data_IF_959156100902
#
_entry.id   IF_959156100902
#
_cell.length_a   1.000
_cell.length_b   1.000
_cell.length_c   1.000
_cell.angle_alpha   90.00
_cell.angle_beta   90.00
_cell.angle_gamma   90.00
#
_symmetry.space_group_name_H-M   'P 1'
#
loop_
_entity.id
_entity.type
_entity.pdbx_description
1 polymer ?
#
# COMPACT_ATOMS: atom_id res chain seq x y z
N UNK A 1 2.70 -5.06 -45.64
CA UNK A 1 2.31 -4.40 -44.29
C UNK A 1 2.72 -4.45 -42.76
N UNK A 2 4.20 -5.43 -42.65
CA UNK A 2 5.07 -4.91 -41.43
C UNK A 2 5.38 -3.46 -40.95
N UNK A 3 5.63 -2.50 -41.98
CA UNK A 3 5.48 -1.15 -42.07
C UNK A 3 4.59 -0.35 -41.13
N UNK A 4 3.46 -0.05 -42.00
CA UNK A 4 2.06 0.03 -41.08
C UNK A 4 1.68 -0.35 -39.93
N UNK A 5 1.97 -1.71 -39.66
CA UNK A 5 2.02 -2.21 -38.46
C UNK A 5 2.75 -1.35 -37.30
N UNK A 6 4.25 -1.12 -37.61
CA UNK A 6 5.47 -0.86 -36.90
C UNK A 6 5.03 0.66 -36.81
N UNK A 7 3.98 1.33 -37.70
CA UNK A 7 3.79 2.87 -37.62
C UNK A 7 3.03 3.11 -36.65
N UNK A 8 1.75 2.22 -36.96
CA UNK A 8 0.68 1.88 -35.84
C UNK A 8 0.79 1.76 -34.63
N UNK A 9 2.28 1.01 -34.26
CA UNK A 9 3.33 0.63 -32.84
C UNK A 9 3.94 1.80 -32.55
N UNK A 10 4.54 2.57 -33.56
CA UNK A 10 4.66 3.72 -33.13
C UNK A 10 3.70 5.01 -32.47
N UNK A 11 2.96 5.30 -32.99
CA UNK A 11 2.29 5.85 -32.44
C UNK A 11 1.00 5.51 -30.98
N UNK A 12 1.25 4.47 -30.77
CA UNK A 12 0.41 3.83 -29.75
C UNK A 12 1.37 3.98 -28.30
N UNK A 13 0.46 4.52 -27.34
CA UNK A 13 0.64 4.90 -26.16
C UNK A 13 1.03 3.44 -25.38
N UNK A 14 2.35 3.34 -24.69
CA UNK A 14 2.90 2.54 -23.67
C UNK A 14 2.09 2.41 -22.96
N UNK A 15 2.45 1.39 -22.23
CA UNK A 15 2.13 0.57 -21.01
C UNK A 15 2.27 1.66 -19.92
N UNK A 16 3.96 2.08 -19.68
CA UNK A 16 4.26 3.23 -18.39
C UNK A 16 3.88 4.45 -19.00
N UNK A 17 3.62 5.12 -20.14
CA UNK A 17 3.19 6.16 -20.63
C UNK A 17 1.73 6.15 -20.19
N UNK A 18 0.59 5.09 -20.23
CA UNK A 18 -0.70 4.84 -19.69
C UNK A 18 -0.97 5.55 -18.09
N UNK A 19 0.24 4.53 -17.48
CA UNK A 19 0.63 4.26 -16.09
C UNK A 19 1.07 5.66 -15.09
N UNK A 20 1.61 6.58 -16.36
CA UNK A 20 2.15 7.87 -16.14
C UNK A 20 1.05 8.54 -16.19
N UNK A 21 0.42 8.26 -17.14
CA UNK A 21 -0.84 9.70 -17.10
C UNK A 21 -2.32 9.00 -15.72
N UNK A 22 -2.67 7.93 -16.15
CA UNK A 22 -3.27 7.44 -14.87
C UNK A 22 -2.88 7.90 -13.53
N UNK A 23 -1.60 7.61 -13.18
CA UNK A 23 -1.18 8.31 -11.98
C UNK A 23 -1.48 9.71 -11.94
N UNK A 24 -0.91 10.70 -12.84
CA UNK A 24 -0.69 12.03 -12.64
C UNK A 24 -2.43 12.15 -12.50
N UNK A 25 -3.37 11.76 -13.24
CA UNK A 25 -4.72 11.87 -12.83
C UNK A 25 -5.32 11.37 -11.39
N UNK A 26 -5.07 10.85 -10.86
CA UNK A 26 -5.06 9.69 -9.65
C UNK A 26 -4.59 10.03 -8.58
N UNK A 27 -3.03 10.99 -8.83
CA UNK A 27 -2.57 11.11 -7.50
C UNK A 27 -3.07 12.69 -6.80
N UNK A 28 -3.68 13.43 -7.94
CA UNK A 28 -4.81 14.22 -6.93
C UNK A 28 -5.90 14.23 -6.37
N UNK A 29 -6.59 12.68 -6.41
CA UNK A 29 -7.59 12.58 -5.31
C UNK A 29 -6.40 11.82 -4.02
N UNK A 30 -5.70 11.07 -4.22
CA UNK A 30 -4.60 11.09 -3.05
C UNK A 30 -4.42 11.75 -2.08
N UNK A 31 -4.72 11.88 -0.79
CA UNK A 31 -4.67 12.38 0.48
C UNK A 31 -3.03 11.79 1.09
N UNK A 32 -2.53 11.15 0.29
CA UNK A 32 -0.97 10.98 1.21
C UNK A 32 -0.10 10.83 -0.25
N UNK A 33 0.53 11.03 -0.39
CA UNK A 33 2.05 12.29 -1.29
C UNK A 33 2.63 10.58 -1.38
N UNK A 34 3.29 9.43 -0.37
CA UNK A 34 3.71 8.62 -0.39
C UNK A 34 2.95 7.15 -1.02
N UNK A 35 1.63 7.16 -1.22
CA UNK A 35 0.83 6.49 -1.80
C UNK A 35 0.78 6.46 -3.24
N UNK A 36 1.18 8.24 -3.86
CA UNK A 36 1.84 7.88 -5.29
C UNK A 36 2.86 7.27 -5.72
N UNK A 37 3.91 7.49 -4.70
CA UNK A 37 5.19 6.97 -4.78
C UNK A 37 5.26 5.22 -4.89
N UNK A 38 4.59 4.68 -3.66
CA UNK A 38 4.40 3.49 -3.56
C UNK A 38 3.75 3.04 -5.09
N UNK A 39 3.38 3.89 -5.62
CA UNK A 39 2.40 2.89 -6.85
C UNK A 39 3.45 3.22 -7.69
N UNK A 40 4.35 4.07 -8.24
CA UNK A 40 5.21 4.14 -9.37
C UNK A 40 6.26 3.03 -8.91
N UNK A 41 7.23 2.80 -7.67
CA UNK A 41 8.01 2.08 -7.44
C UNK A 41 7.80 1.05 -7.98
N UNK A 42 6.14 0.05 -7.56
CA UNK A 42 6.47 -1.19 -7.83
C UNK A 42 5.68 -1.54 -9.33
N UNK A 43 5.15 -0.58 -9.38
CA UNK A 43 5.05 -0.76 -11.39
C UNK A 43 6.22 -0.61 -11.78
N UNK A 44 7.57 0.48 -12.01
CA UNK A 44 8.40 0.57 -12.39
C UNK A 44 9.90 -1.05 -11.82
N UNK A 45 9.45 -1.46 -10.52
CA UNK A 45 10.28 -2.25 -10.21
C UNK A 45 10.04 -4.19 -11.09
N UNK A 46 8.26 -4.21 -11.00
CA UNK A 46 7.82 -5.00 -11.43
C UNK A 46 7.17 -5.41 -12.51
N UNK A 47 6.39 -4.17 -13.30
CA UNK A 47 5.35 -4.25 -14.46
C UNK A 47 6.21 -3.80 -15.42
N UNK A 48 7.22 -2.11 -15.31
CA UNK A 48 8.19 -1.67 -16.08
C UNK A 48 8.82 -2.85 -17.50
N UNK A 49 9.73 -3.83 -16.68
CA UNK A 49 10.37 -4.74 -16.96
C UNK A 49 10.06 -5.87 -18.44
N UNK A 50 8.73 -5.87 -17.70
CA UNK A 50 7.89 -7.25 -18.56
C UNK A 50 6.76 -6.27 -19.91
N UNK A 51 6.01 -5.10 -19.39
CA UNK A 51 4.89 -4.52 -20.24
C UNK A 51 5.11 -3.44 -20.36
N UNK A 52 6.20 -2.51 -19.76
CA UNK A 52 6.21 -1.37 -20.11
C UNK A 52 6.51 -0.89 -20.74
N UNK A 53 7.50 -1.10 -21.95
CA UNK A 53 7.51 -0.72 -23.37
C UNK A 53 6.37 -1.58 -24.91
N UNK A 54 5.59 -2.29 -24.17
CA UNK A 54 4.33 -2.88 -24.49
C UNK A 54 3.22 -1.64 -25.00
N UNK A 55 2.62 -1.54 -26.21
CA UNK A 55 1.91 -0.61 -26.59
C UNK A 55 0.06 -0.86 -25.52
N UNK A 56 -0.43 -0.20 -24.88
CA UNK A 56 -1.17 -0.35 -23.90
C UNK A 56 -2.08 -1.29 -24.45
N UNK A 57 -2.72 -1.27 -26.07
CA UNK A 57 -3.82 -2.02 -26.42
C UNK A 57 -3.04 -3.85 -27.06
N UNK A 58 -1.80 -4.00 -26.99
CA UNK A 58 -1.37 -5.25 -27.31
C UNK A 58 -1.11 -6.01 -25.88
N UNK A 59 -1.53 -5.72 -24.60
CA UNK A 59 -1.14 -6.09 -23.32
C UNK A 59 -2.32 -7.57 -23.03
N UNK A 60 -1.81 -8.34 -22.75
CA UNK A 60 -2.37 -9.33 -22.63
C UNK A 60 -2.66 -10.52 -21.95
N UNK A 61 -3.32 -11.51 -21.46
CA UNK A 61 -3.02 -12.41 -20.15
C UNK A 61 -1.59 -12.67 -20.04
N UNK A 62 -1.04 -13.47 -21.47
CA UNK A 62 0.43 -14.32 -20.95
C UNK A 62 1.16 -13.10 -20.38
N UNK A 63 1.12 -11.99 -20.86
CA UNK A 63 2.01 -10.95 -20.46
C UNK A 63 1.92 -10.69 -19.05
N UNK A 64 0.60 -10.39 -18.50
CA UNK A 64 0.26 -10.25 -17.09
C UNK A 64 0.80 -11.57 -16.43
N UNK A 65 0.63 -12.35 -16.61
CA UNK A 65 1.39 -14.08 -16.15
C UNK A 65 2.39 -13.81 -15.64
N UNK A 66 3.25 -13.31 -17.10
CA UNK A 66 4.57 -13.73 -16.95
C UNK A 66 5.11 -12.23 -15.62
N UNK A 67 4.41 -11.51 -15.39
CA UNK A 67 4.69 -10.47 -14.75
C UNK A 67 4.32 -11.10 -13.53
N UNK A 68 3.07 -11.11 -12.97
CA UNK A 68 3.33 -11.90 -11.63
C UNK A 68 3.75 -13.53 -11.08
N UNK A 69 4.21 -14.22 -11.79
CA UNK A 69 4.39 -15.48 -11.77
C UNK A 69 5.63 -15.70 -10.99
N UNK A 70 6.80 -14.79 -11.01
CA UNK A 70 8.00 -14.78 -10.04
C UNK A 70 8.11 -14.06 -9.24
N UNK A 71 6.89 -13.79 -8.57
CA UNK A 71 6.66 -12.91 -7.34
C UNK A 71 5.00 -13.74 -6.06
N UNK A 72 4.37 -14.54 -7.24
CA UNK A 72 2.96 -14.98 -6.61
C UNK A 72 3.08 -15.85 -5.68
N UNK A 73 4.48 -17.07 -5.35
CA UNK A 73 4.40 -17.79 -4.66
C UNK A 73 4.99 -17.10 -2.95
N UNK A 74 6.18 -16.17 -3.52
CA UNK A 74 6.75 -15.59 -2.50
C UNK A 74 6.41 -14.09 -1.75
N UNK A 75 5.76 -13.23 -2.47
CA UNK A 75 5.21 -12.11 -2.41
C UNK A 75 3.89 -11.88 -2.52
N UNK A 76 2.99 -12.89 -2.29
CA UNK A 76 1.88 -12.58 -2.84
C UNK A 76 0.61 -11.65 -2.84
N UNK A 77 1.14 -10.94 -1.28
CA UNK A 77 0.70 -10.00 -0.81
C UNK A 77 0.85 -8.36 -1.99
N UNK A 78 2.25 -8.32 -2.73
CA UNK A 78 2.58 -7.74 -3.30
C UNK A 78 2.29 -7.59 -4.47
N UNK A 79 2.21 -9.24 -4.67
CA UNK A 79 1.47 -10.02 -6.35
C UNK A 79 0.11 -9.32 -6.45
N UNK A 80 -0.44 -9.59 -5.18
CA UNK A 80 -2.07 -9.09 -5.28
C UNK A 80 -2.08 -7.53 -5.92
N UNK A 81 -1.71 -6.71 -5.28
CA UNK A 81 -1.29 -5.09 -5.18
C UNK A 81 -0.47 -4.78 -6.90
N UNK A 82 -0.08 -5.14 -7.13
CA UNK A 82 0.75 -5.26 -8.80
C UNK A 82 -0.37 -5.42 -9.56
N UNK A 83 -1.20 -6.34 -9.56
CA UNK A 83 -2.53 -7.43 -10.23
C UNK A 83 -3.23 -5.76 -10.36
N UNK A 84 -3.90 -5.47 -8.91
CA UNK A 84 -4.55 -4.62 -9.04
C UNK A 84 -4.38 -3.00 -9.28
N UNK A 85 -3.17 -2.97 -9.25
CA UNK A 85 -2.32 -1.60 -10.03
C UNK A 85 -2.85 -1.83 -11.83
N UNK A 86 -2.02 -2.78 -12.24
CA UNK A 86 -2.28 -3.14 -13.68
C UNK A 86 -3.66 -3.13 -13.98
N UNK A 87 -4.30 -3.73 -13.13
CA UNK A 87 -6.13 -3.76 -13.41
C UNK A 87 -6.08 -2.29 -13.64
N UNK A 88 -6.30 -1.41 -12.91
CA UNK A 88 -6.85 -0.27 -13.19
C UNK A 88 -6.10 1.02 -14.00
N UNK A 89 -5.02 0.82 -14.46
CA UNK A 89 -4.20 1.43 -15.83
C UNK A 89 -4.81 0.73 -16.90
N UNK A 90 -5.24 -0.44 -17.01
CA UNK A 90 -5.89 -0.86 -18.04
C UNK A 90 -7.06 -0.90 -18.39
N UNK A 91 -7.94 -0.33 -17.14
CA UNK A 91 -9.38 0.01 -17.29
C UNK A 91 -9.39 1.48 -17.90
N UNK A 92 -8.43 2.32 -16.99
CA UNK A 92 -8.16 3.78 -17.41
C UNK A 92 -8.00 3.70 -19.13
N UNK A 93 -7.23 2.93 -19.48
CA UNK A 93 -7.15 2.67 -20.66
C UNK A 93 -8.09 2.64 -21.63
N UNK A 94 -8.93 1.78 -21.24
CA UNK A 94 -10.21 1.27 -21.64
C UNK A 94 -11.13 2.15 -22.07
N UNK A 95 -11.27 3.29 -20.40
CA UNK A 95 -12.04 4.35 -20.60
C UNK A 95 -11.59 5.46 -21.29
N UNK A 96 -10.16 5.75 -21.69
CA UNK A 96 -9.88 6.21 -22.70
C UNK A 96 -9.78 5.89 -23.80
N UNK A 97 -10.16 5.67 -24.76
CA UNK A 97 -9.96 4.60 -25.61
C UNK A 97 -8.79 4.25 -26.33
N UNK A 98 -7.71 3.93 -25.45
CA UNK A 98 -6.43 3.60 -25.64
C UNK A 98 -6.45 2.03 -26.32
N UNK A 99 -7.68 1.14 -25.47
CA UNK A 99 -7.72 -0.35 -25.52
C UNK A 99 -8.83 -0.40 -25.95
N UNK A 100 -9.38 -1.71 -26.57
CA UNK A 100 -10.60 -2.47 -26.72
C UNK A 100 -10.85 -3.63 -26.19
N UNK A 101 -11.59 -4.10 -25.75
CA UNK A 101 -12.25 -5.25 -25.16
C UNK A 101 -11.74 -5.26 -23.61
N UNK A 102 -12.45 -6.35 -23.01
CA UNK A 102 -11.82 -6.98 -21.69
C UNK A 102 -10.64 -6.34 -21.41
N UNK A 103 -10.78 -6.32 -19.78
CA UNK A 103 -9.42 -6.43 -19.34
C UNK A 103 -8.85 -7.34 -18.73
N UNK A 104 -7.52 -7.86 -19.16
CA UNK A 104 -6.67 -9.11 -19.06
C UNK A 104 -6.06 -9.29 -17.68
N UNK A 105 -5.96 -7.92 -17.28
CA UNK A 105 -5.43 -8.11 -15.64
C UNK A 105 -7.01 -8.62 -14.77
N UNK A 106 -7.51 -8.78 -14.91
CA UNK A 106 -9.36 -8.93 -14.36
C UNK A 106 -8.78 -10.26 -13.77
N UNK A 107 -9.12 -10.20 -12.13
CA UNK A 107 -9.17 -11.68 -11.79
C UNK A 107 -10.31 -12.46 -12.03
N UNK A 108 -11.38 -12.29 -11.44
CA UNK A 108 -12.83 -12.83 -11.68
C UNK A 108 -12.76 -13.38 -12.83
N UNK A 109 -12.93 -14.78 -13.81
CA UNK A 109 -13.28 -15.17 -14.85
C UNK A 109 -11.84 -14.96 -15.69
N UNK A 110 -10.53 -14.83 -15.40
CA UNK A 110 -9.68 -14.97 -16.25
C UNK A 110 -8.25 -14.97 -15.59
N UNK A 111 -7.84 -14.68 -14.90
CA UNK A 111 -6.54 -14.41 -14.04
C UNK A 111 -6.17 -16.34 -13.59
N UNK A 112 -7.90 -16.34 -12.65
CA UNK A 112 -8.52 -16.94 -11.77
C UNK A 112 -8.02 -18.64 -12.66
N UNK A 113 -8.01 -18.43 -13.73
CA UNK A 113 -8.32 -19.93 -14.04
C UNK A 113 -6.57 -20.26 -14.66
N UNK A 114 -5.63 -19.15 -14.76
CA UNK A 114 -4.02 -19.66 -14.81
C UNK A 114 -3.12 -19.74 -13.68
N UNK A 115 -3.91 -18.56 -12.74
CA UNK A 115 -3.08 -18.55 -11.57
C UNK A 115 -3.75 -19.43 -10.57
N UNK A 116 -3.36 -20.05 -9.53
CA UNK A 116 -3.44 -20.56 -8.22
C UNK A 116 -4.22 -19.43 -7.88
N UNK A 117 -5.17 -19.83 -6.56
CA UNK A 117 -5.59 -18.87 -5.86
C UNK A 117 -5.02 -18.21 -4.74
N UNK A 118 -4.53 -17.30 -4.81
CA UNK A 118 -3.68 -16.51 -3.51
C UNK A 118 -4.08 -16.84 -2.36
N UNK A 119 -4.95 -17.61 -1.90
CA UNK A 119 -5.65 -18.22 -0.42
C UNK A 119 -5.04 -18.85 -0.08
N UNK A 120 -4.86 -19.79 -1.01
CA UNK A 120 -4.75 -21.15 -0.97
C UNK A 120 -3.12 -21.10 -1.09
N UNK A 121 -2.41 -20.70 -1.65
CA UNK A 121 -0.97 -20.63 -1.96
C UNK A 121 0.01 -19.42 -0.99
N UNK A 122 -0.35 -18.42 -0.43
CA UNK A 122 0.09 -17.58 0.21
C UNK A 122 0.12 -18.33 1.92
N UNK A 123 1.44 -18.46 2.01
CA UNK A 123 1.08 -19.15 3.63
C UNK A 123 1.11 -17.83 4.42
N UNK A 124 -0.02 -17.65 5.29
CA UNK A 124 -0.26 -16.32 6.33
C UNK A 124 0.70 -16.89 7.13
N UNK A 125 1.53 -16.00 7.28
CA UNK A 125 2.58 -15.54 9.13
C UNK A 125 1.80 -14.83 9.39
N UNK A 126 0.66 -15.58 10.55
CA UNK A 126 0.50 -14.51 11.52
C UNK A 126 1.84 -14.39 12.65
N UNK A 127 1.37 -12.29 12.46
CA UNK A 127 1.89 -12.01 13.38
C UNK A 127 1.42 -12.02 15.16
N UNK A 128 2.46 -13.60 15.82
CA UNK A 128 2.06 -13.30 16.91
C UNK A 128 2.07 -12.04 18.18
N UNK A 129 0.84 -12.19 18.33
CA UNK A 129 1.07 -10.94 19.88
C UNK A 129 1.52 -11.75 20.89
N UNK A 130 1.43 -10.23 21.39
CA UNK A 130 2.30 -11.21 23.22
C UNK A 130 0.92 -11.55 24.20
N UNK A 131 0.94 -12.21 24.75
CA UNK A 131 0.41 -13.20 25.69
C UNK A 131 -0.25 -11.74 26.93
N UNK A 132 -1.39 -11.83 27.20
CA UNK A 132 -1.53 -10.45 27.74
C UNK A 132 -0.53 -10.94 29.43
N UNK A 133 -1.19 -11.97 29.82
CA UNK A 133 -0.16 -12.11 31.28
C UNK A 133 1.24 -11.80 30.91
N UNK A 134 1.55 -11.60 29.55
CA UNK A 134 3.05 -11.33 29.87
C UNK A 134 3.70 -10.26 29.81
N UNK A 135 2.39 -9.05 29.35
CA UNK A 135 2.25 -7.81 29.60
C UNK A 135 3.17 -6.87 31.03
N UNK A 136 3.10 -7.11 32.04
CA UNK A 136 3.58 -6.70 33.06
C UNK A 136 4.91 -7.20 33.16
N UNK A 137 5.42 -8.10 32.77
CA UNK A 137 6.48 -8.28 32.87
C UNK A 137 7.27 -7.74 31.48
N UNK A 138 6.71 -7.27 30.67
CA UNK A 138 7.01 -6.57 29.07
C UNK A 138 7.30 -5.31 29.43
N UNK A 139 6.37 -4.59 29.99
CA UNK A 139 6.62 -3.68 30.52
C UNK A 139 7.10 -2.99 31.56
N UNK A 140 7.98 -3.65 32.65
CA UNK A 140 8.78 -3.46 33.68
C UNK A 140 10.41 -3.23 32.80
N UNK A 141 10.66 -4.25 31.89
CA UNK A 141 11.57 -4.51 31.07
C UNK A 141 11.85 -2.90 29.86
N UNK A 142 10.96 -2.68 29.50
CA UNK A 142 10.50 -1.87 28.34
C UNK A 142 10.76 -0.56 29.09
N UNK A 143 10.67 -0.21 30.37
CA UNK A 143 11.04 1.01 31.19
C UNK A 143 12.34 0.97 31.98
N UNK A 144 13.18 -0.17 31.55
CA UNK A 144 14.99 -0.08 31.99
C UNK A 144 15.52 0.03 30.90
N UNK A 145 14.87 0.35 29.48
CA UNK A 145 15.40 0.60 28.18
C UNK A 145 15.56 1.74 28.23
N UNK A 146 17.17 2.70 27.74
CA UNK A 146 17.07 3.85 27.10
C UNK A 146 16.59 4.00 26.15
N UNK A 147 16.04 5.59 25.86
CA UNK A 147 16.01 5.76 24.45
C UNK A 147 14.18 5.93 24.12
N UNK A 148 14.20 7.14 23.15
CA UNK A 148 12.90 7.38 22.83
C UNK A 148 12.16 6.40 21.78
N UNK A 149 12.42 5.20 21.57
CA UNK A 149 11.64 3.88 20.85
C UNK A 149 10.97 3.33 22.39
N UNK A 150 11.60 3.20 23.63
CA UNK A 150 11.40 2.48 24.39
C UNK A 150 10.38 3.22 24.92
N UNK A 151 10.34 4.56 25.03
CA UNK A 151 8.64 5.60 25.83
C UNK A 151 8.18 5.73 24.65
N UNK A 152 8.27 5.57 23.38
CA UNK A 152 7.23 5.79 22.71
C UNK A 152 6.40 4.51 22.57
N UNK A 153 7.03 3.45 22.27
CA UNK A 153 6.39 2.06 22.31
C UNK A 153 5.44 1.99 23.67
N UNK A 154 5.57 2.19 25.17
CA UNK A 154 5.26 1.98 26.23
C UNK A 154 4.26 3.02 26.38
N UNK A 155 4.32 4.57 25.73
CA UNK A 155 3.02 4.93 24.96
C UNK A 155 1.98 4.67 24.31
N UNK A 156 2.53 4.06 22.82
CA UNK A 156 1.33 3.35 22.10
C UNK A 156 1.07 2.15 23.12
N UNK A 157 1.21 1.28 23.90
CA UNK A 157 0.57 0.15 24.20
C UNK A 157 -0.37 1.02 25.65
N UNK A 158 0.24 2.00 25.97
CA UNK A 158 -0.89 2.54 27.22
C UNK A 158 -2.11 2.68 26.97
N UNK A 159 -1.73 3.51 25.40
CA UNK A 159 -3.18 4.72 24.69
C UNK A 159 -4.15 4.01 23.31
N UNK A 160 -2.86 2.34 22.99
CA UNK A 160 -3.84 1.89 21.87
C UNK A 160 -3.47 2.70 20.45
N UNK A 161 -2.54 3.67 21.05
CA UNK A 161 -2.34 4.74 19.40
C UNK A 161 -1.82 4.28 18.80
N UNK A 162 -1.50 4.67 16.97
CA UNK A 162 -1.19 4.37 16.11
C UNK A 162 0.66 4.61 16.21
N UNK A 163 1.85 3.87 15.59
CA UNK A 163 3.35 4.31 15.71
C UNK A 163 2.89 5.57 14.89
N UNK A 164 2.41 5.99 13.73
CA UNK A 164 2.52 7.33 13.05
C UNK A 164 1.98 8.25 14.36
N UNK A 165 0.84 8.06 14.80
CA UNK A 165 0.30 8.95 15.73
C UNK A 165 1.06 9.59 16.66
N UNK A 166 1.58 8.02 17.49
CA UNK A 166 2.43 8.37 19.04
C UNK A 166 4.25 9.16 18.59
N UNK A 167 4.80 8.76 17.20
CA UNK A 167 6.03 9.17 17.13
C UNK A 167 6.12 10.50 16.49
N UNK A 168 4.84 11.01 16.24
CA UNK A 168 4.74 12.64 15.69
C UNK A 168 4.10 13.63 16.72
N UNK A 169 3.61 12.55 18.14
CA UNK A 169 3.24 13.28 19.44
C UNK A 169 4.05 14.73 19.53
N UNK A 170 3.21 16.12 20.15
CA UNK A 170 3.70 16.73 20.76
C UNK A 170 3.05 17.56 21.81
N UNK A 171 4.30 18.19 22.12
CA UNK A 171 3.46 18.78 23.97
C UNK A 171 2.40 19.82 24.01
N UNK A 172 1.95 20.35 23.08
CA UNK A 172 0.59 21.00 22.68
C UNK A 172 -0.43 20.25 22.39
N UNK A 173 -0.30 18.71 22.29
CA UNK A 173 -1.67 17.99 21.94
C UNK A 173 -2.07 17.34 23.27
N UNK A 174 -0.66 17.46 24.51
CA UNK A 174 -0.92 16.79 25.89
C UNK A 174 -1.54 18.14 26.82
N UNK A 175 -2.93 17.59 26.96
CA UNK A 175 -3.45 18.64 28.18
C UNK A 175 -3.25 17.39 29.64
N UNK A 176 -2.35 18.29 30.45
CA UNK A 176 -2.09 16.69 31.37
C UNK A 176 -3.09 17.23 32.67
N UNK A 177 -3.59 18.40 32.36
CA UNK A 177 -4.95 18.84 33.63
C UNK A 177 -5.93 18.19 33.57
N UNK A 178 -6.72 18.12 32.14
CA UNK A 178 -7.59 16.62 31.54
C UNK A 178 -7.30 15.76 31.30
N UNK A 179 -6.21 15.36 31.59
CA UNK A 179 -5.53 14.39 30.96
C UNK A 179 -6.06 13.72 29.71
N UNK A 180 -6.01 14.46 28.73
CA UNK A 180 -6.59 13.91 27.56
C UNK A 180 -5.32 14.36 26.43
N UNK A 181 -4.92 12.90 25.23
CA UNK A 181 -4.54 13.59 24.27
C UNK A 181 -5.21 13.54 23.32
N UNK A 182 -4.70 14.76 22.32
CA UNK A 182 -5.84 15.40 21.05
C UNK A 182 -4.81 15.19 20.19
N UNK A 183 -5.22 14.23 19.26
CA UNK A 183 -4.62 13.60 18.19
C UNK A 183 -4.92 14.16 16.86
N UNK A 184 -4.34 15.57 15.89
CA UNK A 184 -4.91 16.31 15.29
C UNK A 184 -5.39 15.60 14.26
N UNK A 185 -6.38 15.84 13.39
CA UNK A 185 -6.51 14.89 12.04
C UNK A 185 -6.20 15.02 11.03
N UNK A 186 -5.28 15.66 10.75
CA UNK A 186 -4.10 16.11 9.86
C UNK A 186 -2.97 14.26 10.02
N UNK A 187 -2.76 13.99 11.33
CA UNK A 187 -1.86 13.00 11.84
C UNK A 187 -3.33 11.79 11.70
N UNK A 188 -4.33 11.95 11.28
CA UNK A 188 -5.46 10.53 11.30
C UNK A 188 -5.42 9.27 10.24
N UNK A 189 -5.23 8.39 10.08
CA UNK A 189 -5.19 7.46 8.77
C UNK A 189 -6.60 7.54 8.39
N UNK A 190 -7.81 8.37 8.99
CA UNK A 190 -9.17 8.40 8.31
C UNK A 190 -9.50 10.13 8.39
N UNK A 191 -8.79 10.24 8.30
CA UNK A 191 -9.17 11.78 8.61
C UNK A 191 -9.74 12.89 9.83
N UNK A 192 -10.57 12.38 10.60
CA UNK A 192 -11.27 12.44 11.08
C UNK A 192 -10.62 12.37 13.28
N UNK A 193 -10.54 13.84 13.27
CA UNK A 193 -9.83 13.53 14.36
C UNK A 193 -10.76 12.87 15.77
N UNK A 194 -9.89 12.43 16.41
CA UNK A 194 -10.01 11.30 17.62
C UNK A 194 -9.58 11.30 18.79
N UNK A 195 -10.51 11.62 19.99
CA UNK A 195 -9.74 11.50 21.14
C UNK A 195 -9.51 10.56 21.89
N UNK A 196 -8.25 10.55 22.55
CA UNK A 196 -7.55 9.41 23.10
C UNK A 196 -7.61 9.55 24.69
N UNK A 197 -8.49 8.94 25.79
CA UNK A 197 -8.00 9.45 27.14
C UNK A 197 -6.48 9.63 27.62
N UNK A 198 -5.78 10.17 28.02
CA UNK A 198 -4.60 9.88 28.96
C UNK A 198 -4.58 9.68 29.55
N UNK A 199 -4.76 7.90 29.76
CA UNK A 199 -4.44 7.04 30.88
C UNK A 199 -3.07 7.19 32.05
N UNK A 200 -2.46 7.90 31.47
CA UNK A 200 -0.95 8.19 31.97
C UNK A 200 -1.49 8.89 33.11
N UNK A 201 -1.26 8.55 34.05
CA UNK A 201 -0.33 8.62 35.66
C UNK A 201 0.75 9.01 35.22
N UNK A 202 1.35 10.25 34.59
CA UNK A 202 2.42 10.34 34.58
C UNK A 202 2.83 10.89 36.02
N UNK A 203 3.80 10.07 36.38
CA UNK A 203 4.45 10.27 38.13
C UNK A 203 4.97 11.53 37.25
N UNK A 204 5.16 12.95 38.34
CA UNK A 204 5.95 13.82 37.98
C UNK A 204 7.19 13.50 38.76
N UNK A 205 8.08 14.28 37.45
CA UNK A 205 9.91 13.91 37.70
C UNK A 205 10.12 14.43 39.01
#
# INVERSE_FOLDING_TARGET
MAAALNAARAKAMTFDEAAARYLASKTKEFRNPKHAAQWRSTLDTYASPVIGSLPVGAVELAHIARTLEPIWLDKTETAKRLRGRIERVLSWATTSGFRSGENPARWKGNLDAVLPQPGKVAKVAHQRALPWREIPAFMARLRRMDGMGAKALEFAILTAARSGEVRGATWAEIDLDSRLWIVPASRMKVGKGTWFPCVMKLSPC
#
